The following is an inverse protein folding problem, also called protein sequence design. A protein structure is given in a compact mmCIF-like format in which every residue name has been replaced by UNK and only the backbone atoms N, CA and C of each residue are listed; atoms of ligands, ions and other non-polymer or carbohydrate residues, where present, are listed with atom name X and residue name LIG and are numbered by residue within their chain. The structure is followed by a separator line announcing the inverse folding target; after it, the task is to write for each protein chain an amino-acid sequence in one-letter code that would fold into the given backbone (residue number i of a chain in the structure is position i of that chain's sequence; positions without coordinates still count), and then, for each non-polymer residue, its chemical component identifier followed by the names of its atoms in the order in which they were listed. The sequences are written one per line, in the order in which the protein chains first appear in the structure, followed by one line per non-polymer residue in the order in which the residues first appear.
data_IF_271318824923
#
_entry.id   IF_271318824923
#
_cell.length_a   1.000
_cell.length_b   1.000
_cell.length_c   1.000
_cell.angle_alpha   90.00
_cell.angle_beta   90.00
_cell.angle_gamma   90.00
#
_symmetry.space_group_name_H-M   'P 1'
#
loop_
_entity.id
_entity.type
_entity.pdbx_description
1 polymer ?
#
# COMPACT_ATOMS: atom_id res chain seq x y z
N UNK A 1 -12.60 -21.45 -29.91
CA UNK A 1 -11.31 -22.20 -28.84
C UNK A 1 -10.82 -21.21 -27.96
N UNK A 2 -11.67 -19.96 -28.25
CA UNK A 2 -11.54 -18.61 -26.56
C UNK A 2 -12.93 -18.77 -25.92
N UNK A 3 -14.18 -18.85 -26.42
CA UNK A 3 -15.19 -19.11 -25.82
C UNK A 3 -15.38 -20.34 -24.61
N UNK A 4 -14.49 -21.03 -24.91
CA UNK A 4 -14.73 -22.27 -23.81
C UNK A 4 -13.48 -21.88 -22.60
N UNK A 5 -12.53 -20.57 -23.08
CA UNK A 5 -11.94 -19.94 -21.95
C UNK A 5 -12.67 -18.99 -21.04
N UNK A 6 -13.54 -18.11 -21.50
CA UNK A 6 -14.76 -17.56 -21.14
C UNK A 6 -15.54 -18.02 -20.59
N UNK A 7 -16.29 -19.09 -20.32
CA UNK A 7 -17.42 -19.97 -19.87
C UNK A 7 -16.64 -20.17 -18.60
N UNK A 8 -15.66 -20.33 -18.45
CA UNK A 8 -14.65 -20.60 -16.73
C UNK A 8 -14.24 -19.76 -16.20
N UNK A 9 -14.24 -18.40 -16.68
CA UNK A 9 -14.17 -17.30 -15.78
C UNK A 9 -15.41 -16.78 -15.39
N UNK A 10 -16.66 -16.59 -15.75
CA UNK A 10 -17.54 -16.61 -15.87
C UNK A 10 -18.39 -17.07 -14.27
N UNK A 11 -18.27 -17.86 -13.88
CA UNK A 11 -18.40 -18.80 -12.42
C UNK A 11 -17.66 -18.45 -10.91
N UNK A 12 -17.38 -17.42 -11.13
CA UNK A 12 -17.05 -16.66 -9.46
C UNK A 12 -17.88 -16.13 -9.35
N UNK A 13 -18.57 -16.42 -8.23
CA UNK A 13 -20.14 -15.85 -7.36
C UNK A 13 -19.70 -14.53 -7.36
N UNK A 14 -20.57 -13.56 -7.45
CA UNK A 14 -20.73 -11.96 -7.58
C UNK A 14 -20.47 -11.76 -6.30
N UNK A 15 -20.28 -12.35 -5.07
CA UNK A 15 -20.28 -12.13 -4.06
C UNK A 15 -18.99 -12.48 -3.50
N UNK A 16 -18.46 -13.58 -3.92
CA UNK A 16 -16.69 -13.85 -3.61
C UNK A 16 -16.17 -12.63 -4.04
N UNK A 17 -16.47 -11.54 -5.27
CA UNK A 17 -15.44 -10.50 -5.93
C UNK A 17 -16.01 -9.74 -5.02
N UNK A 18 -17.18 -9.00 -4.90
CA UNK A 18 -17.70 -7.66 -3.24
C UNK A 18 -16.84 -8.12 -2.12
N UNK A 19 -16.58 -9.40 -1.75
CA UNK A 19 -16.10 -9.87 -0.35
C UNK A 19 -14.56 -9.13 -0.56
N UNK A 20 -13.95 -9.55 -1.49
CA UNK A 20 -12.19 -9.16 -1.72
C UNK A 20 -12.63 -7.68 -1.98
N UNK A 21 -13.18 -6.93 -2.64
CA UNK A 21 -12.54 -5.47 -2.90
C UNK A 21 -12.92 -4.65 -1.73
N UNK A 22 -14.00 -5.51 -0.76
CA UNK A 22 -14.40 -4.83 0.44
C UNK A 22 -13.16 -4.99 1.48
N UNK A 23 -12.35 -6.12 1.68
CA UNK A 23 -11.50 -6.42 2.06
C UNK A 23 -10.01 -5.66 2.04
N UNK A 24 -10.18 -5.57 0.59
CA UNK A 24 -9.05 -4.19 0.23
C UNK A 24 -9.38 -3.20 0.48
N UNK A 25 -10.38 -2.34 0.49
CA UNK A 25 -10.67 -1.11 0.06
C UNK A 25 -10.88 -0.88 1.64
N UNK A 26 -10.51 -1.63 3.00
CA UNK A 26 -11.22 -1.72 4.35
C UNK A 26 -9.50 -1.43 4.92
N UNK A 27 -8.68 -2.74 3.98
CA UNK A 27 -7.14 -2.38 4.51
C UNK A 27 -6.57 -1.18 4.43
N UNK A 28 -6.62 -0.36 2.96
CA UNK A 28 -6.47 0.38 2.69
C UNK A 28 -6.54 1.89 3.17
N UNK A 29 -7.71 1.61 4.18
CA UNK A 29 -8.08 2.88 4.65
C UNK A 29 -7.70 2.93 6.18
N UNK A 30 -7.76 1.63 6.86
CA UNK A 30 -7.02 1.33 8.09
C UNK A 30 -5.60 1.99 8.22
N UNK A 31 -4.91 1.87 7.19
CA UNK A 31 -3.26 1.67 7.04
C UNK A 31 -3.32 3.41 6.68
N UNK A 32 -4.12 3.99 5.91
CA UNK A 32 -4.16 5.71 5.48
C UNK A 32 -4.01 6.13 7.00
N UNK A 33 -4.98 5.90 7.60
CA UNK A 33 -5.87 6.27 8.67
C UNK A 33 -4.58 6.41 10.11
N UNK A 34 -4.09 4.93 9.99
CA UNK A 34 -2.89 5.01 10.85
C UNK A 34 -1.50 5.73 10.37
N UNK A 35 -1.26 6.02 9.24
CA UNK A 35 -0.14 6.90 8.45
C UNK A 35 -0.56 8.54 9.35
N UNK A 36 -1.74 9.03 8.81
CA UNK A 36 -2.15 10.36 9.40
C UNK A 36 -2.44 10.41 10.69
N UNK A 37 -2.30 9.31 11.84
CA UNK A 37 -2.06 9.52 12.84
C UNK A 37 -0.46 9.94 13.27
N UNK A 38 -0.16 8.75 12.98
CA UNK A 38 1.54 9.10 13.27
C UNK A 38 2.39 9.88 12.70
N UNK A 39 1.97 10.78 11.54
CA UNK A 39 2.39 11.93 11.21
C UNK A 39 1.91 13.33 11.93
N UNK A 40 0.76 12.67 12.46
CA UNK A 40 0.37 13.81 13.43
C UNK A 40 0.79 13.89 14.68
N UNK A 41 1.26 12.67 15.14
CA UNK A 41 2.01 12.86 16.63
C UNK A 41 3.65 13.23 16.41
N UNK A 42 4.26 12.85 14.87
CA UNK A 42 5.74 13.05 14.62
C UNK A 42 5.85 14.39 14.28
N UNK A 43 5.06 15.05 13.03
CA UNK A 43 5.57 16.00 12.76
C UNK A 43 4.36 17.20 12.44
N UNK A 44 4.91 18.55 12.29
CA UNK A 44 3.75 19.67 12.43
C UNK A 44 3.15 19.53 10.59
N UNK A 45 2.16 20.25 10.56
CA UNK A 45 1.13 20.21 9.98
C UNK A 45 1.75 20.69 8.18
N UNK A 46 2.56 21.28 8.64
CA UNK A 46 3.48 21.87 7.73
C UNK A 46 3.89 20.59 6.39
N UNK A 47 4.77 19.30 6.98
CA UNK A 47 5.32 18.70 6.43
C UNK A 47 4.42 17.58 5.84
N UNK A 48 2.61 17.26 6.26
CA UNK A 48 2.42 16.25 6.25
C UNK A 48 1.46 16.28 4.38
N UNK A 49 0.88 17.44 4.32
CA UNK A 49 0.45 17.89 3.34
C UNK A 49 1.73 16.95 1.89
N UNK A 50 2.79 17.81 2.04
CA UNK A 50 3.93 17.49 1.27
C UNK A 50 4.21 15.72 1.25
N UNK A 51 4.28 15.02 2.41
CA UNK A 51 4.26 13.55 2.95
C UNK A 51 3.36 12.76 1.66
N UNK A 52 2.01 13.07 2.35
CA UNK A 52 0.76 12.42 1.58
C UNK A 52 0.85 13.07 0.09
N UNK A 53 1.32 13.90 -0.47
CA UNK A 53 1.38 14.37 -2.13
C UNK A 53 2.70 13.32 -2.82
N UNK A 54 3.71 13.57 -1.89
CA UNK A 54 4.82 12.31 -2.31
C UNK A 54 4.58 10.92 -2.53
N UNK A 55 4.24 10.66 -1.36
CA UNK A 55 3.52 9.00 -1.43
C UNK A 55 2.40 8.65 -2.45
N UNK A 56 1.37 9.71 -2.73
CA UNK A 56 0.57 9.46 -4.13
C UNK A 56 1.45 9.33 -5.13
N UNK A 57 2.26 10.20 -5.67
CA UNK A 57 3.19 10.31 -7.15
C UNK A 57 3.71 9.20 -7.25
N UNK A 58 4.23 8.46 -6.24
CA UNK A 58 4.95 7.55 -6.06
C UNK A 58 4.28 6.11 -6.43
N UNK A 59 3.06 6.11 -5.53
CA UNK A 59 1.82 5.16 -5.86
C UNK A 59 1.34 5.24 -7.12
N UNK A 60 1.27 6.15 -8.00
CA UNK A 60 1.16 6.64 -8.98
C UNK A 60 2.02 5.74 -10.53
N UNK A 61 3.16 6.12 -10.09
CA UNK A 61 4.56 5.71 -10.61
C UNK A 61 4.29 4.04 -10.65
N UNK A 62 4.27 3.57 -9.43
CA UNK A 62 4.39 2.32 -9.12
C UNK A 62 3.21 1.72 -10.12
N UNK A 63 1.79 2.49 -10.06
CA UNK A 63 0.72 1.60 -10.77
C UNK A 63 0.69 1.60 -11.95
N UNK A 64 1.43 2.69 -13.19
CA UNK A 64 1.79 2.54 -14.35
C UNK A 64 3.06 1.50 -14.96
N UNK A 65 4.04 1.81 -13.59
CA UNK A 65 5.08 0.20 -13.83
C UNK A 65 4.52 -0.91 -13.80
N UNK A 66 3.46 -1.11 -12.97
CA UNK A 66 2.47 -2.22 -12.36
C UNK A 66 1.58 -2.92 -13.86
N UNK A 67 0.89 -2.01 -14.25
CA UNK A 67 0.57 -2.10 -15.40
C UNK A 67 1.11 -2.38 -16.71
N UNK A 68 2.40 -1.60 -17.15
CA UNK A 68 3.48 -2.57 -18.24
C UNK A 68 3.68 -3.63 -17.42
N UNK A 69 4.01 -4.01 -16.85
CA UNK A 69 4.73 -5.51 -16.17
C UNK A 69 3.59 -6.17 -16.45
N UNK A 70 2.80 -6.10 -16.29
CA UNK A 70 1.16 -6.89 -16.33
C UNK A 70 1.12 -7.51 -17.63
N UNK A 71 1.41 -6.14 -19.00
CA UNK A 71 0.79 -6.56 -20.05
C UNK A 71 2.11 -7.48 -20.72
N UNK A 72 2.91 -7.49 -20.11
CA UNK A 72 4.52 -7.95 -21.00
C UNK A 72 4.25 -9.26 -20.00
N UNK A 73 4.30 -9.99 -19.02
CA UNK A 73 3.94 -10.65 -17.95
C UNK A 73 2.91 -11.56 -19.19
N UNK A 74 1.67 -11.17 -19.06
CA UNK A 74 0.30 -12.01 -19.56
C UNK A 74 0.57 -12.46 -20.81
N UNK A 75 1.49 -11.62 -21.67
CA UNK A 75 1.50 -12.15 -23.61
C UNK A 75 2.53 -13.21 -22.97
N UNK A 76 3.88 -13.52 -22.67
CA UNK A 76 4.93 -14.25 -22.37
C UNK A 76 4.23 -15.66 -21.54
N UNK A 77 3.76 -15.69 -20.52
CA UNK A 77 3.45 -16.82 -19.51
C UNK A 77 1.74 -16.61 -19.33
N UNK A 78 0.85 -16.10 -19.22
CA UNK A 78 0.09 -15.79 -19.29
C UNK A 78 -0.59 -15.39 -17.83
N UNK A 79 -1.52 -15.43 -17.51
CA UNK A 79 -2.73 -14.56 -16.24
C UNK A 79 -1.90 -14.90 -14.79
N UNK A 80 -1.17 -16.16 -14.58
CA UNK A 80 -1.00 -16.90 -13.28
C UNK A 80 0.57 -16.02 -13.19
N UNK A 81 1.40 -16.13 -13.75
CA UNK A 81 2.85 -15.37 -14.01
C UNK A 81 2.67 -13.80 -13.63
N UNK A 82 1.55 -13.09 -13.62
CA UNK A 82 1.40 -12.26 -12.68
C UNK A 82 0.68 -11.64 -11.11
N UNK A 83 0.64 -12.78 -10.29
CA UNK A 83 -0.21 -12.92 -9.41
C UNK A 83 1.22 -13.20 -8.31
N UNK A 84 2.19 -13.81 -8.82
CA UNK A 84 3.17 -14.74 -8.45
C UNK A 84 3.77 -13.30 -7.71
N UNK A 85 4.42 -12.68 -8.58
CA UNK A 85 5.68 -11.40 -8.24
C UNK A 85 4.72 -10.38 -7.36
N UNK A 86 3.85 -10.35 -7.82
CA UNK A 86 2.49 -8.91 -7.02
C UNK A 86 2.95 -9.35 -5.62
N UNK A 87 2.27 -10.19 -5.79
CA UNK A 87 2.25 -10.80 -4.23
C UNK A 87 3.08 -11.27 -3.32
N UNK A 88 4.10 -11.30 -3.93
CA UNK A 88 5.72 -11.66 -3.25
C UNK A 88 5.65 -10.35 -2.77
N UNK A 89 5.98 -9.22 -3.90
CA UNK A 89 6.75 -8.10 -3.65
C UNK A 89 5.76 -7.06 -2.59
N UNK A 90 3.99 -7.76 -2.30
CA UNK A 90 3.42 -7.01 -1.48
C UNK A 90 3.69 -7.53 0.15
N UNK A 91 4.07 -8.82 -0.03
CA UNK A 91 4.27 -9.79 1.06
C UNK A 91 5.54 -8.92 1.84
N UNK A 92 6.67 -8.72 0.94
CA UNK A 92 7.95 -8.53 1.50
C UNK A 92 7.85 -6.40 1.60
N UNK A 93 7.06 -5.72 0.92
CA UNK A 93 6.58 -4.61 1.66
C UNK A 93 5.86 -4.92 2.71
N UNK A 94 5.00 -5.50 3.05
CA UNK A 94 4.53 -5.76 4.66
C UNK A 94 5.72 -5.78 5.88
N UNK A 95 5.92 -6.97 5.25
CA UNK A 95 7.32 -7.64 5.90
C UNK A 95 8.30 -5.98 6.64
N UNK A 96 8.35 -5.15 5.56
CA UNK A 96 9.50 -4.56 5.62
C UNK A 96 9.02 -3.16 6.79
N UNK A 97 7.97 -2.75 6.28
CA UNK A 97 6.81 -2.53 7.18
C UNK A 97 6.69 -2.53 8.29
N UNK A 98 6.53 -3.73 8.77
CA UNK A 98 6.45 -4.28 10.13
C UNK A 98 7.41 -4.11 10.83
N UNK A 99 8.64 -4.45 10.38
CA UNK A 99 10.05 -4.38 10.72
C UNK A 99 10.51 -2.88 10.88
N UNK A 100 10.09 -1.97 9.78
CA UNK A 100 10.94 -0.59 9.78
C UNK A 100 10.14 0.10 10.94
N UNK A 101 8.35 0.04 11.15
CA UNK A 101 7.93 0.37 11.91
C UNK A 101 7.72 0.00 13.32
N UNK A 102 8.44 0.81 14.34
CA UNK A 102 8.87 0.43 15.77
C UNK A 102 7.36 0.21 16.24
N UNK A 103 6.87 -0.68 16.94
CA UNK A 103 4.79 -0.44 17.78
C UNK A 103 5.71 1.12 18.79
N UNK A 104 5.36 1.85 18.33
CA UNK A 104 4.86 3.23 19.34
C UNK A 104 4.04 2.88 20.16
N UNK A 105 3.63 1.68 20.76
CA UNK A 105 2.51 1.20 21.65
C UNK A 105 3.33 1.09 23.22
N UNK A 106 4.25 2.26 23.68
CA UNK A 106 4.78 2.31 25.24
C UNK A 106 5.85 3.59 25.08
N UNK A 107 6.01 4.41 24.73
CA UNK A 107 6.98 5.58 24.63
C UNK A 107 6.03 7.28 24.92
N UNK A 108 6.41 7.73 26.43
CA UNK A 108 5.49 8.47 26.38
C UNK A 108 6.06 9.68 24.86
N UNK A 109 5.39 10.82 24.64
CA UNK A 109 5.27 11.49 23.63
C UNK A 109 5.87 12.69 24.42
N UNK A 110 7.37 13.42 24.15
CA UNK A 110 8.12 13.92 24.24
C UNK A 110 6.92 15.00 24.09
N UNK A 111 6.85 16.16 24.72
CA UNK A 111 5.97 17.25 25.00
C UNK A 111 6.68 18.73 23.99
N UNK A 112 7.45 18.42 23.83
CA UNK A 112 8.27 19.85 23.17
C UNK A 112 9.36 19.89 22.02
N UNK A 113 8.75 20.56 20.36
CA UNK A 113 9.41 20.62 19.59
C UNK A 113 11.07 21.54 19.64
N UNK A 114 11.63 21.67 20.87
CA UNK A 114 12.28 22.34 21.54
C UNK A 114 13.39 20.94 21.46
N UNK A 115 13.58 19.81 21.28
CA UNK A 115 14.28 18.81 21.61
C UNK A 115 14.32 17.99 19.99
N UNK A 116 13.63 18.30 18.97
CA UNK A 116 14.08 17.81 17.90
C UNK A 116 15.14 18.70 16.98
N UNK A 117 14.71 20.23 17.28
CA UNK A 117 15.72 21.00 16.39
C UNK A 117 17.11 21.45 16.90
N UNK A 118 17.48 20.58 18.36
CA UNK A 118 18.92 20.78 18.57
C UNK A 118 19.58 22.41 18.66
N UNK A 119 19.00 22.87 18.90
CA UNK A 119 19.51 24.78 18.67
C UNK A 119 18.94 25.35 20.13
N UNK A 120 20.18 25.11 20.92
CA UNK A 120 20.46 25.63 22.19
C UNK A 120 21.03 27.02 21.29
N UNK A 121 20.26 28.58 21.37
CA UNK A 121 21.18 29.71 20.50
C UNK A 121 19.98 30.28 21.91
#
# INVERSE_FOLDING_TARGET
MEEKRKGRLQKVPFYWGMLQVMITKGAVTVSYTAMYTYTSELFPTVVRNTAVGCCSTIARVGAIMSSYMALWLVEAYGKLAMVIPFSLLSLTAAILTAAFLPETMKKPMPESISEVEGTKI
#
